data_IF_902063483948
#
_entry.id   IF_902063483948
#
_cell.length_a   1.000
_cell.length_b   1.000
_cell.length_c   1.000
_cell.angle_alpha   90.00
_cell.angle_beta   90.00
_cell.angle_gamma   90.00
#
_symmetry.space_group_name_H-M   'P 1'
#
loop_
_entity.id
_entity.type
_entity.pdbx_description
1 polymer ?
#
# COMPACT_ATOMS: atom_id res chain seq x y z
N UNK A 1 8.85 47.23 -32.92
CA UNK A 1 8.74 46.14 -32.05
C UNK A 1 8.56 44.57 -33.35
N UNK A 2 9.39 43.50 -33.57
CA UNK A 2 8.95 42.34 -34.11
C UNK A 2 8.30 41.47 -33.12
N UNK A 3 7.23 40.93 -33.71
CA UNK A 3 6.44 40.08 -33.15
C UNK A 3 7.12 38.79 -33.13
N UNK A 4 7.93 38.20 -31.91
CA UNK A 4 8.65 37.11 -32.08
C UNK A 4 7.48 35.81 -31.75
N UNK A 5 7.46 34.95 -33.13
CA UNK A 5 6.72 34.14 -33.30
C UNK A 5 6.00 33.27 -32.28
N UNK A 6 5.10 32.54 -31.41
CA UNK A 6 5.09 31.51 -30.65
C UNK A 6 6.04 30.02 -30.53
N UNK A 7 6.71 29.93 -32.05
CA UNK A 7 7.39 28.87 -32.49
C UNK A 7 8.85 28.87 -31.75
N UNK A 8 9.21 30.27 -32.02
CA UNK A 8 10.68 30.82 -31.80
C UNK A 8 11.11 30.80 -30.17
N UNK A 9 9.75 31.07 -29.38
CA UNK A 9 9.98 30.80 -27.82
C UNK A 9 9.43 29.62 -27.07
N UNK A 10 8.76 28.59 -28.14
CA UNK A 10 8.61 27.36 -27.51
C UNK A 10 10.68 26.41 -27.95
N UNK A 11 11.20 26.67 -29.30
CA UNK A 11 12.59 26.32 -29.53
C UNK A 11 13.54 26.95 -28.30
N UNK A 12 13.20 28.52 -27.60
CA UNK A 12 14.30 28.54 -27.06
C UNK A 12 14.00 27.98 -25.74
N UNK A 13 12.87 27.61 -25.19
CA UNK A 13 12.33 26.63 -23.70
C UNK A 13 13.12 25.60 -24.09
N UNK A 14 12.98 24.80 -25.09
CA UNK A 14 13.59 23.39 -25.85
C UNK A 14 15.14 23.42 -25.28
N UNK A 15 15.68 24.47 -25.92
CA UNK A 15 17.23 24.24 -25.37
C UNK A 15 17.70 25.03 -24.34
N UNK A 16 16.71 26.06 -23.66
CA UNK A 16 17.00 25.89 -22.19
C UNK A 16 17.04 24.36 -21.26
N UNK A 17 15.34 24.17 -21.58
CA UNK A 17 15.93 22.56 -20.85
C UNK A 17 16.69 21.69 -20.97
N UNK A 18 17.12 21.53 -22.58
CA UNK A 18 18.54 20.58 -22.43
C UNK A 18 19.58 20.74 -22.42
N UNK A 19 20.09 22.21 -21.79
CA UNK A 19 20.85 23.11 -21.30
C UNK A 19 21.23 22.60 -20.05
N UNK A 20 19.63 22.96 -19.73
CA UNK A 20 19.65 22.34 -17.72
C UNK A 20 19.75 21.15 -17.54
N UNK A 21 19.55 20.35 -18.58
CA UNK A 21 19.48 18.64 -18.41
C UNK A 21 20.86 17.96 -18.66
N UNK A 22 21.56 19.22 -19.47
CA UNK A 22 23.33 18.91 -19.71
C UNK A 22 24.15 19.56 -18.19
N UNK A 23 24.00 20.22 -17.50
CA UNK A 23 24.18 20.98 -16.74
C UNK A 23 24.01 19.98 -15.35
N UNK A 24 23.00 19.64 -14.81
CA UNK A 24 22.83 18.41 -14.35
C UNK A 24 23.21 16.54 -14.22
N UNK A 25 23.40 16.64 -15.44
CA UNK A 25 24.25 15.85 -16.02
C UNK A 25 25.51 15.63 -15.49
N UNK A 26 26.45 16.65 -15.68
CA UNK A 26 27.81 16.92 -15.12
C UNK A 26 27.94 16.78 -13.92
N UNK A 27 27.20 17.94 -12.86
CA UNK A 27 26.80 17.65 -11.42
C UNK A 27 26.82 16.46 -11.17
N UNK A 28 25.95 15.41 -11.12
CA UNK A 28 26.04 13.78 -11.14
C UNK A 28 27.47 13.27 -11.43
N UNK A 29 27.72 13.52 -12.53
CA UNK A 29 29.50 13.29 -12.66
C UNK A 29 30.57 13.24 -11.89
N UNK A 30 30.52 14.56 -11.72
CA UNK A 30 31.43 15.01 -10.77
C UNK A 30 31.19 14.81 -8.92
N UNK A 31 29.83 14.78 -8.79
CA UNK A 31 29.55 14.03 -7.42
C UNK A 31 29.80 12.47 -7.48
N UNK A 32 30.33 11.82 -8.70
CA UNK A 32 30.55 10.60 -8.80
C UNK A 32 32.07 10.50 -8.49
N UNK A 33 32.52 11.46 -9.35
CA UNK A 33 34.31 11.57 -9.07
C UNK A 33 34.58 11.97 -7.86
N UNK A 34 34.12 12.69 -7.12
CA UNK A 34 34.11 12.65 -5.58
C UNK A 34 33.91 11.72 -4.68
N UNK A 35 33.01 11.04 -5.02
CA UNK A 35 32.89 9.55 -4.19
C UNK A 35 33.89 8.47 -4.12
N UNK A 36 34.53 8.19 -5.36
CA UNK A 36 35.62 7.62 -5.76
C UNK A 36 36.82 8.11 -4.75
N UNK A 37 36.81 9.40 -5.13
CA UNK A 37 38.56 10.22 -4.47
C UNK A 37 38.12 9.75 -3.00
N UNK A 38 36.42 9.80 -1.80
CA UNK A 38 36.37 9.82 -0.86
C UNK A 38 36.93 8.19 -0.42
N UNK A 39 36.70 6.98 -1.59
CA UNK A 39 36.82 5.79 -1.30
C UNK A 39 38.43 5.23 -1.51
N UNK A 40 38.85 5.99 -2.20
CA UNK A 40 40.35 6.05 -1.96
C UNK A 40 41.16 6.35 -1.19
N UNK A 41 40.61 7.57 0.30
CA UNK A 41 41.20 8.03 1.17
C UNK A 41 40.58 7.10 2.26
N UNK A 42 39.89 6.44 2.55
CA UNK A 42 39.06 5.94 3.41
C UNK A 42 40.02 4.40 3.05
N UNK A 43 40.09 3.84 1.91
CA UNK A 43 41.18 2.92 1.56
C UNK A 43 42.96 3.03 2.60
N UNK A 44 43.22 4.14 2.77
CA UNK A 44 44.64 4.40 3.59
C UNK A 44 44.58 4.46 4.99
N UNK A 45 43.57 4.14 5.59
CA UNK A 45 43.31 4.15 7.00
C UNK A 45 42.94 3.05 7.44
N UNK A 46 42.72 1.55 7.13
CA UNK A 46 42.05 0.54 7.49
C UNK A 46 44.05 -0.04 8.08
N UNK A 47 45.26 0.38 8.10
CA UNK A 47 46.09 -0.17 9.18
C UNK A 47 46.37 -0.37 10.93
N UNK A 48 45.20 0.45 11.16
CA UNK A 48 45.39 0.23 12.90
C UNK A 48 43.85 -0.13 12.99
N UNK A 49 42.87 -1.31 13.42
CA UNK A 49 42.22 -1.87 14.53
C UNK A 49 41.75 -3.15 14.39
N UNK A 50 41.66 -3.94 15.71
CA UNK A 50 41.79 -5.52 15.40
C UNK A 50 40.58 -5.58 15.32
N UNK A 51 40.14 -7.19 14.68
CA UNK A 51 39.06 -7.96 14.35
C UNK A 51 37.41 -7.65 15.42
N UNK A 52 36.80 -7.59 14.90
CA UNK A 52 35.67 -7.74 15.47
C UNK A 52 34.77 -9.08 15.56
N UNK A 53 33.97 -9.18 16.54
CA UNK A 53 33.86 -10.99 16.87
C UNK A 53 32.33 -11.38 15.89
N UNK A 54 32.06 -12.34 16.38
CA UNK A 54 31.04 -13.11 15.44
C UNK A 54 29.70 -12.91 15.06
N UNK A 55 29.12 -11.30 15.31
CA UNK A 55 27.83 -11.41 15.40
C UNK A 55 27.67 -10.15 14.32
N UNK A 56 28.48 -9.70 13.45
CA UNK A 56 28.50 -8.89 12.49
C UNK A 56 28.93 -9.49 11.24
N UNK A 57 27.50 -9.65 10.42
CA UNK A 57 27.21 -9.86 9.22
C UNK A 57 27.14 -8.38 8.36
N UNK A 58 28.34 -8.93 7.43
CA UNK A 58 28.89 -7.73 6.98
C UNK A 58 28.30 -7.67 5.93
N UNK A 59 27.04 -6.64 5.55
CA UNK A 59 26.54 -6.04 4.04
C UNK A 59 27.29 -6.01 2.82
N UNK A 60 28.04 -6.50 1.74
CA UNK A 60 29.01 -6.14 1.33
C UNK A 60 27.94 -5.23 -0.01
N UNK A 61 28.91 -3.89 -0.23
CA UNK A 61 27.95 -2.86 -0.74
C UNK A 61 28.24 -2.85 -2.15
N UNK A 62 26.95 -3.88 -2.77
CA UNK A 62 27.13 -3.83 -4.46
C UNK A 62 25.38 -2.58 -4.80
N UNK A 63 26.43 -1.46 -5.44
CA UNK A 63 25.67 -0.90 -5.99
C UNK A 63 24.55 -1.34 -7.40
N UNK A 64 23.47 -1.96 -6.71
CA UNK A 64 22.24 -2.05 -7.92
C UNK A 64 22.42 -1.09 -9.63
N UNK A 65 22.28 -1.44 -9.93
CA UNK A 65 22.40 -0.89 -11.43
C UNK A 65 20.93 -0.65 -11.81
N UNK A 66 20.23 0.52 -12.62
CA UNK A 66 18.91 0.72 -13.45
C UNK A 66 18.89 0.05 -14.10
N UNK A 67 18.13 -1.41 -14.69
CA UNK A 67 17.45 -1.71 -15.74
C UNK A 67 15.98 -1.27 -16.29
N UNK A 68 15.97 -1.01 -17.03
CA UNK A 68 14.99 -0.60 -18.05
C UNK A 68 14.29 -1.87 -18.21
N UNK A 69 13.00 -2.42 -18.09
CA UNK A 69 12.44 -3.23 -18.42
C UNK A 69 10.89 -2.61 -18.71
N UNK A 70 11.31 -2.31 -19.92
CA UNK A 70 9.87 -2.51 -21.39
C UNK A 70 9.07 -3.70 -21.27
N UNK A 71 7.77 -3.73 -20.48
CA UNK A 71 6.99 -4.63 -21.04
C UNK A 71 5.95 -3.71 -22.32
N UNK A 72 6.23 -4.80 -23.56
CA UNK A 72 5.49 -4.89 -25.10
C UNK A 72 3.97 -5.48 -24.38
N UNK A 73 2.96 -5.27 -24.47
CA UNK A 73 1.62 -5.62 -24.71
C UNK A 73 0.98 -5.44 -25.77
N UNK A 74 1.37 -6.53 -26.35
CA UNK A 74 0.09 -6.47 -27.53
C UNK A 74 -1.42 -6.69 -28.29
N UNK A 75 -2.05 -5.91 -28.31
CA UNK A 75 -3.05 -5.73 -28.10
C UNK A 75 -3.85 -6.79 -29.21
N UNK A 76 -4.65 -7.37 -29.33
CA UNK A 76 -5.54 -7.74 -30.23
C UNK A 76 -6.84 -6.90 -29.57
N UNK A 77 -7.69 -6.64 -30.73
CA UNK A 77 -9.06 -6.04 -30.84
C UNK A 77 -10.43 -6.65 -30.50
N UNK A 78 -11.21 -6.48 -29.47
CA UNK A 78 -12.20 -7.03 -29.35
C UNK A 78 -13.38 -6.18 -29.33
N UNK A 79 -14.15 -6.36 -30.49
CA UNK A 79 -15.52 -5.52 -30.19
C UNK A 79 -16.55 -5.06 -29.21
N UNK A 80 -16.89 -3.79 -29.89
CA UNK A 80 -17.75 -3.08 -28.94
C UNK A 80 -19.23 -3.63 -29.10
N UNK A 81 -19.78 -3.78 -27.80
CA UNK A 81 -21.70 -4.10 -27.72
C UNK A 81 -22.19 -3.41 -26.58
N UNK A 82 -22.61 -2.38 -27.11
CA UNK A 82 -23.72 -1.25 -27.02
C UNK A 82 -24.93 -2.18 -25.84
N UNK A 83 -25.72 -1.90 -25.16
CA UNK A 83 -26.63 -0.98 -24.34
C UNK A 83 -26.96 -1.32 -23.07
N UNK A 84 -27.67 0.23 -22.11
CA UNK A 84 -27.65 0.50 -21.28
C UNK A 84 -28.33 0.31 -20.16
N UNK A 85 -28.59 1.36 -18.75
CA UNK A 85 -29.02 1.72 -17.98
C UNK A 85 -28.33 2.73 -16.92
N UNK A 86 -28.54 4.00 -17.15
CA UNK A 86 -27.69 4.92 -16.53
C UNK A 86 -28.58 5.35 -14.82
N UNK A 87 -27.95 5.59 -14.03
CA UNK A 87 -27.96 6.79 -13.00
C UNK A 87 -26.91 7.61 -13.10
N UNK A 88 -27.17 9.26 -13.62
CA UNK A 88 -26.72 10.17 -13.79
C UNK A 88 -26.61 10.79 -12.43
N UNK A 89 -25.39 10.59 -11.82
CA UNK A 89 -25.00 12.37 -11.11
C UNK A 89 -24.17 12.92 -11.84
N UNK A 90 -24.87 14.27 -12.48
CA UNK A 90 -24.06 15.03 -12.78
C UNK A 90 -22.78 16.33 -11.79
N UNK A 91 -21.84 16.03 -12.69
CA UNK A 91 -20.76 16.83 -12.31
C UNK A 91 -20.22 17.68 -13.20
N UNK A 92 -19.95 19.08 -12.68
CA UNK A 92 -19.43 20.43 -14.24
C UNK A 92 -18.69 19.85 -15.29
N UNK A 93 -18.61 20.17 -15.97
CA UNK A 93 -17.67 20.13 -17.22
C UNK A 93 -16.37 19.72 -17.00
N UNK A 94 -15.85 18.58 -17.51
CA UNK A 94 -14.11 18.74 -17.19
C UNK A 94 -14.13 18.73 -18.99
N UNK A 95 -13.34 19.66 -19.52
CA UNK A 95 -13.06 20.46 -21.01
C UNK A 95 -11.80 19.37 -21.10
N UNK A 96 -11.65 18.20 -20.90
CA UNK A 96 -10.53 17.58 -21.36
C UNK A 96 -10.92 16.06 -21.62
N UNK A 97 -11.45 15.40 -21.93
CA UNK A 97 -11.61 13.71 -21.43
C UNK A 97 -10.42 12.77 -22.09
N UNK A 98 -9.40 13.32 -21.51
CA UNK A 98 -8.30 11.45 -21.87
C UNK A 98 -8.45 11.11 -20.44
N UNK A 99 -8.77 9.84 -20.34
CA UNK A 99 -8.35 8.46 -19.67
C UNK A 99 -8.51 8.71 -18.31
N UNK A 100 -9.71 8.42 -17.54
CA UNK A 100 -9.75 7.38 -16.67
C UNK A 100 -10.72 6.05 -16.96
N UNK A 101 -10.02 5.11 -17.90
CA UNK A 101 -10.77 3.85 -18.08
C UNK A 101 -10.92 3.68 -16.62
N UNK A 102 -12.32 3.65 -15.95
CA UNK A 102 -12.42 2.21 -15.05
C UNK A 102 -12.72 0.90 -15.57
N UNK A 103 -11.50 0.35 -15.44
CA UNK A 103 -12.31 -1.46 -15.86
C UNK A 103 -13.59 -1.77 -14.70
N UNK A 104 -14.85 -1.92 -15.37
CA UNK A 104 -15.35 -2.72 -14.63
C UNK A 104 -15.00 -4.20 -15.11
N UNK A 105 -14.64 -4.88 -13.81
CA UNK A 105 -14.68 -6.11 -13.46
C UNK A 105 -15.74 -6.93 -13.17
N UNK A 106 -16.56 -7.58 -14.11
CA UNK A 106 -17.20 -8.47 -13.69
C UNK A 106 -16.87 -8.93 -12.55
N UNK A 107 -17.40 -8.85 -11.08
CA UNK A 107 -17.05 -9.85 -10.46
C UNK A 107 -18.02 -11.21 -10.73
N UNK A 108 -17.67 -12.15 -10.57
CA UNK A 108 -18.74 -13.39 -10.82
C UNK A 108 -18.92 -12.96 -9.28
N UNK A 109 -20.50 -13.22 -9.40
CA UNK A 109 -21.34 -13.35 -8.12
C UNK A 109 -21.61 -14.88 -8.50
N UNK A 110 -20.50 -15.65 -8.08
CA UNK A 110 -20.70 -17.34 -7.68
C UNK A 110 -21.94 -17.64 -6.51
N UNK A 111 -22.92 -18.31 -6.72
CA UNK A 111 -24.07 -17.81 -5.68
C UNK A 111 -23.70 -18.82 -4.69
N UNK A 112 -22.40 -19.82 -4.46
CA UNK A 112 -22.33 -20.51 -3.10
C UNK A 112 -20.63 -20.45 -3.00
N UNK A 113 -19.70 -20.33 -2.05
CA UNK A 113 -18.78 -21.13 -1.81
C UNK A 113 -19.09 -22.30 -0.31
N UNK A 114 -18.38 -23.42 -0.41
CA UNK A 114 -18.38 -23.98 0.59
C UNK A 114 -16.91 -24.08 1.20
N UNK A 115 -17.11 -23.55 2.18
CA UNK A 115 -15.68 -24.53 3.02
C UNK A 115 -15.45 -25.27 3.65
N UNK A 116 -15.13 -26.32 3.60
CA UNK A 116 -14.98 -27.40 4.29
C UNK A 116 -13.18 -27.50 5.36
N UNK A 117 -13.98 -27.96 6.25
CA UNK A 117 -12.88 -27.85 7.23
C UNK A 117 -12.76 -29.02 8.06
N UNK A 118 -11.36 -29.85 8.21
CA UNK A 118 -11.06 -31.04 9.23
C UNK A 118 -10.86 -30.52 10.99
N UNK A 119 -11.62 -31.49 11.65
CA UNK A 119 -11.02 -31.45 13.57
C UNK A 119 -10.25 -32.25 13.25
N UNK A 120 -9.79 -32.34 14.20
CA UNK A 120 -8.57 -33.40 14.57
C UNK A 120 -9.38 -34.53 14.75
N UNK A 121 -10.22 -35.31 14.66
CA UNK A 121 -11.06 -36.24 14.65
C UNK A 121 -11.97 -36.73 13.52
N UNK A 122 -10.80 -36.18 12.81
CA UNK A 122 -11.31 -36.90 11.14
C UNK A 122 -12.93 -35.87 10.65
N UNK A 123 -13.68 -35.68 11.17
CA UNK A 123 -14.64 -34.66 11.52
C UNK A 123 -14.40 -33.90 10.14
N UNK A 124 -15.35 -33.92 9.21
CA UNK A 124 -15.31 -32.87 8.34
C UNK A 124 -16.81 -31.87 8.53
N UNK A 125 -16.33 -30.93 8.51
CA UNK A 125 -17.78 -29.68 8.72
C UNK A 125 -17.74 -28.69 7.83
N UNK A 126 -18.93 -28.98 7.07
CA UNK A 126 -18.98 -28.17 5.66
C UNK A 126 -19.75 -26.70 5.75
N UNK A 127 -19.64 -25.18 5.94
CA UNK A 127 -20.18 -23.89 6.12
C UNK A 127 -20.10 -23.72 4.72
N UNK A 128 -21.30 -22.72 4.03
CA UNK A 128 -21.46 -22.18 3.16
C UNK A 128 -21.65 -20.67 3.07
N UNK A 129 -21.07 -20.16 2.33
CA UNK A 129 -20.67 -18.76 2.40
C UNK A 129 -21.11 -17.89 0.68
N UNK A 130 -21.16 -16.55 1.08
CA UNK A 130 -21.12 -16.09 -0.83
C UNK A 130 -19.83 -15.39 -0.80
N UNK A 131 -19.20 -15.88 0.48
CA UNK A 131 -17.46 -14.77 0.02
C UNK A 131 -16.97 -15.82 1.05
N UNK A 132 -16.03 -16.11 0.71
CA UNK A 132 -14.62 -16.55 1.67
C UNK A 132 -13.78 -15.66 1.48
N UNK A 133 -13.23 -14.95 2.72
CA UNK A 133 -11.95 -14.53 2.29
C UNK A 133 -10.42 -15.09 3.14
N UNK A 134 -9.49 -15.36 2.33
CA UNK A 134 -8.43 -15.72 2.87
C UNK A 134 -7.26 -15.04 3.49
N UNK A 135 -6.86 -14.52 5.04
CA UNK A 135 -6.22 -13.87 5.49
C UNK A 135 -6.87 -12.85 6.03
N UNK A 136 -6.67 -12.83 7.25
CA UNK A 136 -6.61 -11.83 8.69
C UNK A 136 -5.84 -10.58 8.69
N UNK A 137 -5.33 -10.13 7.41
CA UNK A 137 -4.57 -8.51 7.55
C UNK A 137 -5.46 -7.52 7.47
N UNK A 138 -4.83 -6.48 7.75
CA UNK A 138 -6.02 -5.54 7.06
C UNK A 138 -6.55 -4.95 6.39
N UNK A 139 -5.82 -5.75 4.84
CA UNK A 139 -6.35 -5.47 3.94
C UNK A 139 -8.41 -6.83 4.07
N UNK A 140 -8.22 -8.16 4.57
CA UNK A 140 -8.89 -8.55 4.25
C UNK A 140 -9.74 -8.90 5.65
N UNK A 141 -9.61 -8.02 6.83
CA UNK A 141 -10.35 -7.56 7.83
C UNK A 141 -11.19 -6.17 7.29
N UNK A 142 -10.36 -5.52 6.73
CA UNK A 142 -11.70 -4.59 6.03
C UNK A 142 -11.94 -4.83 4.62
N UNK A 143 -12.28 -5.29 3.89
CA UNK A 143 -13.06 -6.70 3.11
C UNK A 143 -14.23 -7.02 3.79
N UNK A 144 -13.62 -7.27 4.75
CA UNK A 144 -15.04 -8.74 5.83
C UNK A 144 -15.90 -7.51 5.65
N UNK A 145 -14.98 -6.00 6.47
CA UNK A 145 -16.29 -4.98 7.27
C UNK A 145 -17.04 -4.05 5.94
N UNK A 146 -16.47 -4.37 4.97
CA UNK A 146 -16.81 -3.55 3.46
C UNK A 146 -18.25 -4.43 3.26
N UNK A 147 -17.92 -5.39 3.17
CA UNK A 147 -19.28 -6.74 2.52
C UNK A 147 -20.26 -7.09 3.67
N UNK A 148 -19.64 -6.53 5.29
CA UNK A 148 -20.93 -6.89 5.89
C UNK A 148 -21.70 -5.32 6.12
N UNK A 149 -21.07 -3.98 5.87
CA UNK A 149 -21.75 -3.01 5.51
C UNK A 149 -22.72 -3.16 4.34
N UNK A 150 -22.54 -3.68 3.21
CA UNK A 150 -22.68 -4.24 2.17
C UNK A 150 -24.38 -5.00 1.84
N UNK A 151 -24.04 -5.63 3.46
CA UNK A 151 -25.05 -6.55 3.67
C UNK A 151 -24.60 -7.90 3.03
N UNK A 152 -23.52 -8.25 2.17
CA UNK A 152 -22.76 -9.49 1.80
C UNK A 152 -22.21 -10.29 3.14
N UNK A 153 -22.65 -11.26 2.86
CA UNK A 153 -22.62 -12.29 4.11
C UNK A 153 -20.95 -13.06 3.90
N UNK A 154 -19.92 -13.25 4.72
CA UNK A 154 -18.55 -13.44 4.56
C UNK A 154 -18.04 -14.50 5.49
N UNK A 155 -17.22 -15.33 5.19
CA UNK A 155 -16.35 -16.33 5.86
C UNK A 155 -14.72 -15.92 5.86
N UNK A 156 -14.41 -15.13 7.35
CA UNK A 156 -12.71 -14.92 6.65
C UNK A 156 -11.96 -15.97 7.68
N UNK A 157 -10.87 -16.56 6.96
CA UNK A 157 -10.02 -17.86 7.19
C UNK A 157 -8.71 -17.23 7.78
N UNK A 158 -7.98 -17.20 8.81
CA UNK A 158 -6.12 -16.80 8.85
C UNK A 158 -5.52 -18.15 9.42
N UNK A 159 -4.72 -18.05 9.21
CA UNK A 159 -3.69 -19.34 9.96
C UNK A 159 -3.24 -18.73 11.47
N UNK A 160 -3.27 -17.35 11.86
CA UNK A 160 -2.47 -16.29 12.72
C UNK A 160 -3.75 -16.13 14.00
N UNK A 161 -3.77 -15.86 15.18
CA UNK A 161 -4.31 -16.08 15.98
C UNK A 161 -4.97 -14.30 15.91
N UNK A 162 -4.99 -13.63 14.85
CA UNK A 162 -4.90 -12.40 14.85
C UNK A 162 -4.27 -10.91 15.66
N UNK A 163 -3.36 -11.77 16.18
CA UNK A 163 -2.23 -10.98 16.79
C UNK A 163 -0.70 -10.81 15.40
N UNK A 164 -0.08 -8.79 15.93
CA UNK A 164 0.65 -9.03 15.35
C UNK A 164 1.80 -8.45 16.11
N UNK A 165 2.97 -8.92 16.33
CA UNK A 165 4.33 -8.80 16.47
C UNK A 165 5.12 -7.86 16.16
N UNK A 166 5.21 -7.29 14.61
CA UNK A 166 5.96 -7.12 14.00
C UNK A 166 5.06 -5.84 12.77
N UNK A 167 4.67 -4.75 13.22
CA UNK A 167 4.13 -3.62 12.38
C UNK A 167 4.90 -3.43 11.34
N UNK A 168 4.00 -3.79 10.27
CA UNK A 168 4.86 -3.38 8.30
C UNK A 168 4.16 -2.48 7.83
N UNK A 169 2.97 -1.50 8.64
CA UNK A 169 2.67 -0.07 8.31
C UNK A 169 2.36 0.88 9.33
N UNK A 170 2.30 1.99 9.41
CA UNK A 170 1.69 2.73 10.02
C UNK A 170 1.17 3.95 9.50
N UNK A 171 1.52 4.47 8.55
CA UNK A 171 0.79 5.62 7.91
C UNK A 171 -0.70 5.12 6.97
N UNK A 172 -1.50 5.48 6.93
CA UNK A 172 -2.70 5.29 6.64
C UNK A 172 -3.03 6.49 5.90
N UNK A 173 -3.60 6.25 4.53
CA UNK A 173 -3.53 7.25 3.54
C UNK A 173 -4.91 8.37 3.66
N UNK A 174 -4.94 9.10 3.62
CA UNK A 174 -6.04 9.91 3.34
C UNK A 174 -7.55 9.46 2.55
N UNK A 175 -7.55 8.63 1.81
CA UNK A 175 -8.39 7.69 0.83
C UNK A 175 -8.53 6.62 1.95
N UNK A 176 -7.92 6.23 2.89
CA UNK A 176 -8.35 5.14 3.65
C UNK A 176 -8.99 5.38 4.92
N UNK A 177 -8.77 6.76 5.23
CA UNK A 177 -9.23 7.45 6.44
C UNK A 177 -11.16 7.83 6.01
N UNK A 178 -10.92 8.20 4.61
CA UNK A 178 -12.23 8.37 4.20
C UNK A 178 -13.16 6.87 4.31
N UNK A 179 -12.66 5.77 4.04
CA UNK A 179 -13.33 4.76 4.03
C UNK A 179 -13.35 4.09 5.62
N UNK A 180 -12.77 4.23 6.34
CA UNK A 180 -12.55 4.49 7.91
C UNK A 180 -14.04 5.07 8.37
N UNK A 181 -13.87 6.08 7.86
CA UNK A 181 -14.57 7.57 8.15
C UNK A 181 -16.70 7.06 7.68
N UNK A 182 -16.42 6.46 6.45
CA UNK A 182 -17.88 5.34 6.21
C UNK A 182 -18.13 4.71 7.08
N UNK A 183 -17.18 3.35 7.22
CA UNK A 183 -17.10 2.59 8.54
C UNK A 183 -17.51 2.97 9.57
N UNK A 184 -17.72 4.34 10.48
CA UNK A 184 -17.88 4.60 11.80
C UNK A 184 -16.34 4.62 12.33
N UNK A 185 -15.16 4.16 11.59
CA UNK A 185 -13.94 4.01 12.57
C UNK A 185 -12.45 4.45 11.62
N UNK A 186 -12.83 6.06 11.84
CA UNK A 186 -11.85 7.36 11.57
C UNK A 186 -11.47 7.98 12.82
N UNK A 187 -12.49 7.80 14.19
CA UNK A 187 -12.44 8.48 15.39
C UNK A 187 -11.45 7.19 16.29
N UNK A 188 -11.98 6.38 15.96
CA UNK A 188 -10.61 5.01 16.61
C UNK A 188 -9.55 5.27 16.19
N UNK A 189 -9.27 5.59 15.09
CA UNK A 189 -8.10 5.59 14.50
C UNK A 189 -7.16 6.46 14.84
N UNK A 190 -7.77 8.13 14.71
CA UNK A 190 -7.36 9.14 15.22
C UNK A 190 -7.05 9.13 16.76
N UNK A 191 -7.90 8.19 17.40
CA UNK A 191 -7.27 8.02 18.85
C UNK A 191 -6.82 6.51 19.60
N UNK A 192 -5.96 6.35 18.37
CA UNK A 192 -5.12 5.14 18.64
C UNK A 192 -3.97 4.77 19.02
N UNK A 193 -3.48 5.81 20.32
CA UNK A 193 -2.52 6.23 20.88
C UNK A 193 -1.44 6.59 20.65
N UNK A 194 -1.36 7.29 18.73
CA UNK A 194 0.13 8.11 18.19
C UNK A 194 -0.09 9.29 19.21
N UNK A 195 1.03 9.90 19.70
CA UNK A 195 1.02 11.26 20.25
C UNK A 195 0.66 12.22 18.62
N UNK A 196 -0.40 13.11 19.06
CA UNK A 196 -0.70 13.96 18.22
C UNK A 196 -0.05 15.11 17.45
N UNK A 197 0.60 15.41 18.71
CA UNK A 197 1.74 16.81 18.64
C UNK A 197 3.13 16.01 18.57
N UNK A 198 3.62 15.24 17.78
CA UNK A 198 4.63 14.24 17.92
C UNK A 198 5.51 14.77 16.48
N UNK A 199 6.77 15.62 16.94
CA UNK A 199 7.33 16.21 15.30
C UNK A 199 7.49 14.67 14.33
N UNK A 200 6.70 15.28 13.31
CA UNK A 200 7.45 14.07 12.11
C UNK A 200 8.55 14.91 11.05
N UNK A 201 8.98 15.42 11.49
CA UNK A 201 10.40 16.03 10.38
C UNK A 201 11.00 14.83 10.56
N UNK A 202 11.66 15.06 9.05
CA UNK A 202 12.37 13.92 8.37
C UNK A 202 14.14 14.53 8.66
N UNK A 203 14.97 13.96 9.06
CA UNK A 203 16.04 14.02 10.08
C UNK A 203 17.28 13.55 9.35
N UNK A 204 17.96 13.92 8.71
CA UNK A 204 19.15 13.28 7.98
C UNK A 204 20.67 13.62 8.74
N UNK A 205 21.34 12.76 9.01
CA UNK A 205 22.78 12.40 9.84
C UNK A 205 23.27 11.69 9.60
N UNK A 206 24.20 11.46 10.18
CA UNK A 206 25.74 10.30 10.12
C UNK A 206 25.60 9.55 10.62
N UNK A 207 25.02 9.93 11.91
CA UNK A 207 24.45 8.26 12.66
C UNK A 207 23.60 8.94 13.93
N UNK A 208 22.68 8.22 14.32
CA UNK A 208 21.74 9.22 15.82
C UNK A 208 22.40 9.83 16.72
N UNK A 209 23.44 9.78 17.25
CA UNK A 209 24.19 10.91 17.74
C UNK A 209 25.58 11.30 17.36
N UNK A 210 25.53 11.67 15.48
CA UNK A 210 26.31 12.15 14.92
C UNK A 210 26.20 13.54 14.19
N UNK A 211 26.74 13.73 12.91
CA UNK A 211 26.54 15.23 12.73
C UNK A 211 25.07 15.52 12.20
N UNK A 212 23.68 16.41 12.08
CA UNK A 212 23.08 16.68 11.56
C UNK A 212 23.44 17.27 10.41
N UNK A 213 23.07 16.64 9.04
CA UNK A 213 23.40 17.14 7.56
C UNK A 213 22.05 18.30 7.18
N UNK A 214 20.86 17.56 7.53
CA UNK A 214 19.98 18.43 7.04
C UNK A 214 18.29 17.89 7.57
N UNK A 215 16.97 18.43 7.81
CA UNK A 215 16.00 18.58 8.56
C UNK A 215 15.16 19.18 7.09
N UNK A 216 14.43 18.41 7.13
CA UNK A 216 13.31 18.33 6.46
C UNK A 216 12.14 18.51 7.44
N UNK A 217 11.53 20.06 8.10
CA UNK A 217 10.54 20.41 8.70
C UNK A 217 9.16 19.19 7.78
N UNK A 218 8.44 18.69 8.98
CA UNK A 218 7.16 18.01 8.61
C UNK A 218 5.75 18.13 10.09
N UNK A 219 4.75 18.67 9.79
CA UNK A 219 4.33 19.21 10.75
C UNK A 219 3.45 18.09 11.43
N UNK A 220 3.42 17.91 12.62
CA UNK A 220 2.83 16.79 13.41
C UNK A 220 1.55 16.47 13.28
N UNK A 221 0.64 15.32 13.57
CA UNK A 221 -0.51 15.30 12.81
C UNK A 221 -1.68 16.00 13.80
N UNK A 222 -1.59 17.01 14.33
CA UNK A 222 -2.35 17.77 15.20
C UNK A 222 -2.70 18.75 13.89
N UNK A 223 -0.82 19.45 14.14
CA UNK A 223 -0.94 20.71 12.97
C UNK A 223 -1.61 20.45 11.55
N UNK A 224 -0.98 19.61 10.85
CA UNK A 224 -0.87 19.04 9.66
C UNK A 224 -3.09 19.71 9.15
N UNK A 225 -3.10 20.74 8.03
CA UNK A 225 -3.96 20.39 7.72
C UNK A 225 -4.94 19.82 6.86
N UNK A 226 -6.46 19.49 7.23
CA UNK A 226 -7.20 18.93 6.42
C UNK A 226 -6.86 19.02 5.08
N UNK A 227 -6.77 18.55 4.10
CA UNK A 227 -6.96 19.10 2.41
C UNK A 227 -8.44 19.64 2.20
N UNK A 228 -8.39 20.89 1.43
CA UNK A 228 -10.12 21.02 0.97
C UNK A 228 -10.67 19.84 0.05
N UNK A 229 -10.38 19.38 -0.27
CA UNK A 229 -10.82 18.20 -1.47
C UNK A 229 -11.27 17.40 -0.88
N UNK A 230 -11.22 16.93 0.71
CA UNK A 230 -11.30 15.97 1.73
C UNK A 230 -11.89 16.05 2.66
N UNK A 231 -13.07 15.41 3.32
CA UNK A 231 -13.09 15.45 4.57
C UNK A 231 -12.49 15.05 5.71
N UNK A 232 -11.17 13.91 4.87
CA UNK A 232 -10.17 13.23 5.81
C UNK A 232 -8.96 13.95 5.76
N UNK A 233 -7.65 14.10 6.72
CA UNK A 233 -6.75 13.70 6.81
C UNK A 233 -6.02 12.52 7.16
N UNK A 234 -4.31 12.19 6.30
CA UNK A 234 -4.11 10.88 6.58
C UNK A 234 -3.69 10.69 8.28
N UNK A 235 -3.56 9.81 8.81
CA UNK A 235 -2.90 9.64 9.94
C UNK A 235 -1.77 8.49 10.21
N UNK A 236 -1.33 8.60 11.51
CA UNK A 236 -0.48 7.57 12.01
C UNK A 236 -1.45 6.64 13.19
N UNK A 237 -1.16 5.20 12.53
CA UNK A 237 -1.74 4.03 13.60
C UNK A 237 -0.63 3.11 13.07
N UNK A 238 0.18 2.70 13.72
CA UNK A 238 0.66 1.45 13.45
C UNK A 238 -0.13 0.38 13.40
N UNK A 239 0.44 -1.03 12.74
CA UNK A 239 -0.71 -2.48 12.81
C UNK A 239 -0.51 -2.46 13.58
N UNK A 240 0.34 -2.66 15.16
CA UNK A 240 0.13 -2.98 16.35
C UNK A 240 -1.55 -2.24 16.60
N UNK A 241 -1.73 -1.13 16.58
CA UNK A 241 -2.78 -0.41 16.86
C UNK A 241 -3.88 -0.23 15.98
N UNK A 242 -3.65 -0.49 14.49
CA UNK A 242 -4.80 -0.32 13.75
C UNK A 242 -5.67 -1.58 13.43
N UNK A 243 -4.61 -3.30 13.78
CA UNK A 243 -5.55 -4.31 13.48
C UNK A 243 -6.19 -4.95 14.55
N UNK A 244 -6.25 -4.65 15.95
CA UNK A 244 -7.02 -4.87 16.97
C UNK A 244 -8.38 -4.02 16.08
N UNK A 245 -8.55 -2.41 15.77
CA UNK A 245 -9.47 -1.86 15.76
C UNK A 245 -10.53 -2.32 14.47
N UNK A 246 -9.50 -2.53 13.53
CA UNK A 246 -10.03 -3.40 12.56
C UNK A 246 -10.53 -5.27 12.83
N UNK A 247 -10.36 -5.61 13.59
CA UNK A 247 -11.01 -6.91 14.22
C UNK A 247 -11.69 -6.79 14.85
N UNK A 248 -11.84 -5.85 16.26
CA UNK A 248 -13.33 -5.43 16.61
C UNK A 248 -14.59 -5.15 15.50
N UNK A 249 -14.00 -4.15 14.72
CA UNK A 249 -14.79 -3.86 13.80
C UNK A 249 -15.51 -5.00 12.97
N UNK A 250 -14.82 -5.39 12.35
CA UNK A 250 -15.08 -7.17 12.05
C UNK A 250 -16.16 -8.01 12.36
N UNK A 251 -15.47 -8.33 13.77
CA UNK A 251 -16.33 -9.14 14.80
C UNK A 251 -17.95 -8.40 15.25
N UNK A 252 -18.11 -7.04 15.14
CA UNK A 252 -19.45 -6.36 15.15
C UNK A 252 -20.23 -6.56 14.17
N UNK A 253 -20.12 -6.98 13.01
CA UNK A 253 -20.21 -7.14 12.15
C UNK A 253 -21.07 -8.78 12.18
N UNK A 254 -22.49 -8.27 12.02
CA UNK A 254 -23.10 -9.76 11.99
C UNK A 254 -23.24 -10.76 10.74
N UNK A 255 -22.77 -10.53 9.59
CA UNK A 255 -22.95 -11.18 8.19
C UNK A 255 -21.56 -10.74 8.19
N UNK A 256 -20.27 -10.98 8.89
CA UNK A 256 -18.91 -11.73 9.52
C UNK A 256 -18.62 -12.64 9.79
N UNK A 257 -18.12 -13.57 9.64
CA UNK A 257 -17.59 -14.63 10.79
C UNK A 257 -16.16 -14.49 10.52
N UNK A 258 -15.40 -14.22 11.36
CA UNK A 258 -14.07 -14.67 11.40
C UNK A 258 -13.49 -15.65 12.08
N UNK A 259 -12.64 -16.67 11.25
CA UNK A 259 -12.19 -17.92 11.64
C UNK A 259 -10.73 -17.86 11.53
N UNK A 260 -9.67 -17.61 12.93
CA UNK A 260 -8.77 -17.46 13.06
C UNK A 260 -8.32 -19.22 13.68
N UNK A 261 -7.11 -18.91 14.03
CA UNK A 261 -6.14 -20.61 13.84
C UNK A 261 -6.99 -21.52 12.81
N UNK A 262 -6.93 -20.94 11.27
CA UNK A 262 -7.45 -21.76 10.44
C UNK A 262 -7.13 -21.82 9.09
N UNK A 263 -5.97 -22.78 8.75
CA UNK A 263 -5.13 -22.45 7.55
C UNK A 263 -5.87 -22.86 6.90
N UNK A 264 -6.34 -22.05 5.33
CA UNK A 264 -6.37 -22.17 3.55
C UNK A 264 -5.63 -23.62 3.23
N UNK A 265 -6.10 -24.44 2.69
CA UNK A 265 -5.30 -25.27 2.05
C UNK A 265 -5.32 -25.37 0.75
N UNK A 266 -6.66 -25.66 0.09
CA UNK A 266 -6.71 -25.92 -1.18
C UNK A 266 -8.35 -25.28 -1.61
N UNK A 267 -8.38 -25.16 -2.87
CA UNK A 267 -9.68 -24.91 -3.48
C UNK A 267 -9.73 -25.64 -4.67
N UNK A 268 -11.35 -25.72 -5.03
CA UNK A 268 -11.48 -25.67 -6.60
C UNK A 268 -12.62 -25.37 -7.06
N UNK A 269 -12.83 -24.99 -8.43
CA UNK A 269 -13.87 -24.18 -8.98
C UNK A 269 -14.64 -24.87 -9.80
N UNK A 270 -15.97 -25.17 -9.94
CA UNK A 270 -16.76 -25.25 -11.20
C UNK A 270 -17.97 -24.50 -11.70
N UNK A 271 -18.78 -24.92 -12.33
CA UNK A 271 -19.69 -23.97 -12.79
C UNK A 271 -20.49 -23.29 -11.40
N UNK A 272 -20.78 -23.64 -10.72
CA UNK A 272 -21.53 -23.99 -9.42
C UNK A 272 -20.94 -22.80 -8.16
N UNK A 273 -19.73 -22.89 -7.96
CA UNK A 273 -19.38 -22.07 -7.37
C UNK A 273 -17.57 -22.38 -6.87
N UNK A 274 -17.20 -22.61 -5.56
CA UNK A 274 -15.95 -22.41 -5.36
C UNK A 274 -15.88 -23.75 -4.07
N UNK A 275 -15.52 -24.53 -4.15
CA UNK A 275 -14.94 -25.30 -3.04
C UNK A 275 -13.57 -25.01 -2.50
N UNK A 276 -13.38 -24.65 -1.18
CA UNK A 276 -12.57 -24.47 -0.50
C UNK A 276 -12.41 -25.41 0.84
N UNK A 277 -10.58 -26.36 0.81
CA UNK A 277 -10.63 -26.67 2.37
C UNK A 277 -9.94 -25.97 2.90
N UNK A 278 -9.98 -25.59 4.49
CA UNK A 278 -9.44 -25.23 5.93
C UNK A 278 -8.98 -26.67 6.53
N UNK A 279 -7.42 -26.40 7.33
CA UNK A 279 -7.61 -27.12 8.34
C UNK A 279 -7.37 -26.08 9.69
N UNK A 280 -8.11 -26.55 10.88
CA UNK A 280 -8.41 -26.13 11.67
C UNK A 280 -6.95 -26.37 12.74
N UNK A 281 -6.03 -25.12 12.80
CA UNK A 281 -5.00 -25.29 13.93
C UNK A 281 -4.92 -25.05 15.25
N UNK A 282 -4.73 -26.17 15.74
CA UNK A 282 -4.54 -26.84 17.05
C UNK A 282 -3.30 -26.33 18.12
N UNK A 283 -3.11 -25.12 18.45
CA UNK A 283 -2.18 -24.22 18.81
C UNK A 283 -2.83 -22.86 20.15
#
# INVERSE_FOLDING_TARGET
>A
LPRVGQEDLERALRRLRLEAVRSFQRLLKDRQRLADRADEFVGQGRRLHPAGGPHEQRIGAGLAQPQQRVAHCGLRQARDARRPRHIALGIDGVEDPQQVQVERFDIHILNSISLQYRLDNDERAEIKTPVLIVGGGPIGLSMAIELGWRGIESILVDEGDGTIEHPRTGLIAVRTMELFRRWGLAQRVRDCGFPDDYDLSMVFCTSLNGLLLDRESYPSMRDAPTPPETPEKKQRCPQLWLQPILTDAARAEPRARLLFKHRFVSLQQDGEGVTATATVLNT
#
